data_IF_769330576385
#
_entry.id   IF_769330576385
#
_cell.length_a   1.000
_cell.length_b   1.000
_cell.length_c   1.000
_cell.angle_alpha   90.00
_cell.angle_beta   90.00
_cell.angle_gamma   90.00
#
_symmetry.space_group_name_H-M   'P 1'
#
loop_
_entity.id
_entity.type
_entity.pdbx_description
1 polymer ?
#
# COMPACT_ATOMS: atom_id res chain seq x y z
N UNK A 1 22.44 -10.75 -3.01
CA UNK A 1 21.29 -10.03 -2.10
C UNK A 1 21.36 -8.52 -2.41
N UNK A 2 20.39 -7.81 -3.10
CA UNK A 2 20.54 -6.90 -3.80
C UNK A 2 18.70 -6.29 -2.99
N UNK A 3 19.33 -5.70 -2.11
CA UNK A 3 18.28 -4.61 -1.18
C UNK A 3 17.71 -4.06 -1.97
N UNK A 4 16.66 -4.58 -2.39
CA UNK A 4 15.73 -3.84 -3.42
C UNK A 4 15.03 -2.35 -2.56
N UNK A 5 15.72 -1.20 -2.62
CA UNK A 5 14.93 -0.28 -1.87
C UNK A 5 13.81 0.78 -2.50
N UNK A 6 12.85 -0.48 -2.53
CA UNK A 6 11.92 0.35 -3.34
C UNK A 6 10.69 0.27 -2.29
N UNK A 7 9.96 0.37 -2.16
CA UNK A 7 8.94 0.73 -1.05
C UNK A 7 8.34 -0.74 -0.31
N UNK A 8 8.03 -1.42 0.40
CA UNK A 8 7.38 -1.83 1.38
C UNK A 8 6.11 -2.06 1.32
N UNK A 9 5.41 -2.16 -0.52
CA UNK A 9 3.87 -2.02 -0.01
C UNK A 9 3.37 -3.15 0.79
N UNK A 10 4.08 -4.17 1.55
CA UNK A 10 3.08 -4.66 2.58
C UNK A 10 2.98 -6.45 1.61
N UNK A 11 1.92 -6.98 2.20
CA UNK A 11 1.20 -8.52 1.80
C UNK A 11 0.26 -8.30 0.67
N UNK A 12 0.90 -7.11 -0.72
CA UNK A 12 0.48 -7.01 -1.77
C UNK A 12 0.41 -8.10 -2.69
N UNK A 13 -0.53 -8.76 -3.49
CA UNK A 13 -0.39 -8.95 -4.88
C UNK A 13 0.27 -8.44 -6.14
N UNK A 14 0.84 -9.14 -7.10
CA UNK A 14 2.15 -8.61 -7.93
C UNK A 14 1.34 -7.19 -8.65
N UNK A 15 0.00 -7.75 -8.82
CA UNK A 15 -1.21 -6.59 -9.75
C UNK A 15 -1.07 -5.33 -8.87
N UNK A 16 -1.39 -5.55 -7.45
CA UNK A 16 -1.48 -4.45 -6.81
C UNK A 16 -0.15 -3.83 -7.03
N UNK A 17 0.90 -4.20 -6.49
CA UNK A 17 2.45 -3.47 -6.58
C UNK A 17 2.71 -3.11 -8.04
N UNK A 18 2.15 -3.20 -8.95
CA UNK A 18 2.46 -3.30 -9.99
C UNK A 18 1.23 -1.34 -10.17
N UNK A 19 0.48 -1.70 -9.73
CA UNK A 19 -1.01 -0.66 -9.78
C UNK A 19 -0.29 0.26 -8.69
N UNK A 20 0.55 0.34 -8.12
CA UNK A 20 1.23 1.63 -6.84
C UNK A 20 2.26 1.91 -7.79
N UNK A 21 3.37 0.65 -8.45
CA UNK A 21 4.55 1.45 -9.40
C UNK A 21 4.09 2.48 -10.49
N UNK A 22 3.01 2.07 -11.12
CA UNK A 22 2.49 3.00 -11.94
C UNK A 22 1.81 4.45 -11.19
N UNK A 23 1.29 4.33 -9.96
CA UNK A 23 0.21 4.77 -9.39
C UNK A 23 1.40 6.27 -8.91
N UNK A 24 3.09 5.79 -8.58
CA UNK A 24 4.47 6.64 -8.28
C UNK A 24 4.32 7.38 -9.32
N UNK A 25 3.99 6.84 -10.92
CA UNK A 25 4.71 7.72 -11.54
C UNK A 25 2.91 8.50 -12.05
N UNK A 26 1.82 8.37 -12.72
CA UNK A 26 0.64 9.17 -12.74
C UNK A 26 0.66 9.47 -11.81
N UNK A 27 0.50 9.37 -10.46
CA UNK A 27 0.03 10.64 -9.66
C UNK A 27 -1.28 9.82 -9.07
N UNK A 28 -1.92 8.59 -8.78
CA UNK A 28 -2.89 7.97 -8.55
C UNK A 28 -2.69 7.80 -7.24
N UNK A 29 -3.65 7.27 -6.28
CA UNK A 29 -4.22 6.87 -5.00
C UNK A 29 -2.76 5.58 -5.01
N UNK A 30 -2.04 5.20 -3.67
CA UNK A 30 -1.39 4.36 -3.52
C UNK A 30 -2.03 3.53 -2.09
N UNK A 31 -1.84 2.38 -2.29
CA UNK A 31 -2.27 1.41 -1.64
C UNK A 31 -1.63 0.28 -0.82
N UNK A 32 -1.63 -0.22 0.67
CA UNK A 32 -0.25 -1.10 1.39
C UNK A 32 -1.61 -1.73 2.12
N UNK A 33 -1.32 -3.30 2.19
CA UNK A 33 -1.70 -4.02 3.05
C UNK A 33 -0.57 -4.46 4.36
N UNK A 34 -0.92 -4.72 5.45
CA UNK A 34 -0.20 -5.24 6.43
C UNK A 34 -0.77 -6.69 7.18
N UNK A 35 -0.31 -7.67 7.59
CA UNK A 35 -0.84 -8.72 8.27
C UNK A 35 0.45 -9.30 9.49
N UNK A 36 0.29 -8.22 10.19
CA UNK A 36 0.84 -8.92 11.30
C UNK A 36 0.58 -10.11 12.25
N UNK A 37 1.20 -11.10 12.02
CA UNK A 37 0.99 -12.08 12.67
C UNK A 37 0.35 -11.85 14.13
N UNK A 38 -1.15 -12.52 14.28
CA UNK A 38 -1.78 -12.21 15.70
C UNK A 38 -2.31 -11.09 15.87
N UNK A 39 -2.39 -10.19 14.40
CA UNK A 39 -2.77 -8.84 14.98
C UNK A 39 -4.14 -8.89 13.36
N UNK A 40 -4.94 -8.12 13.49
CA UNK A 40 -6.19 -7.43 12.41
C UNK A 40 -5.09 -7.19 11.05
N UNK A 41 -5.83 -7.37 9.67
CA UNK A 41 -4.82 -6.58 8.91
C UNK A 41 -5.61 -5.42 8.40
N UNK A 42 -4.42 -4.88 8.32
CA UNK A 42 -3.92 -3.46 8.39
C UNK A 42 -3.85 -2.65 6.81
N UNK A 43 -4.54 -1.60 6.18
CA UNK A 43 -5.03 -0.91 4.92
C UNK A 43 -4.44 0.55 5.18
N UNK A 44 -3.45 0.89 4.55
CA UNK A 44 -2.58 1.98 4.16
C UNK A 44 -3.89 2.69 2.77
N UNK A 45 -4.19 3.64 2.73
CA UNK A 45 -4.77 4.66 1.52
C UNK A 45 -3.77 5.20 1.43
N UNK A 46 -2.68 6.06 0.57
CA UNK A 46 -2.93 7.37 0.55
C UNK A 46 -3.38 8.16 -0.75
N UNK A 47 -3.83 9.43 -0.97
CA UNK A 47 -4.96 9.90 -2.11
C UNK A 47 -3.45 9.91 -3.11
N UNK A 48 -4.18 10.80 -3.71
CA UNK A 48 -3.76 10.82 -5.34
C UNK A 48 -2.74 11.66 -5.30
N UNK A 49 -3.13 12.89 -4.88
CA UNK A 49 -2.46 14.49 -4.24
C UNK A 49 -1.67 13.92 -3.61
N UNK A 50 -1.14 12.73 -2.95
CA UNK A 50 -0.84 12.63 -1.18
C UNK A 50 -1.04 13.61 0.00
N UNK A 51 -2.48 14.24 -0.46
CA UNK A 51 -2.81 15.46 0.85
C UNK A 51 -3.34 14.27 2.14
N UNK A 52 -3.40 12.90 2.10
CA UNK A 52 -4.32 12.22 3.23
C UNK A 52 -3.90 10.75 2.94
N UNK A 53 -3.41 10.33 4.05
CA UNK A 53 -3.08 9.26 4.13
C UNK A 53 -4.16 8.92 5.39
N UNK A 54 -4.97 7.50 4.82
CA UNK A 54 -5.70 6.81 5.90
C UNK A 54 -5.27 5.43 6.27
N UNK A 55 -5.41 5.32 7.68
CA UNK A 55 -4.89 3.97 8.20
C UNK A 55 -6.30 3.25 8.44
N UNK A 56 -6.69 2.20 8.14
CA UNK A 56 -7.99 1.63 8.49
C UNK A 56 -8.05 -0.07 8.26
N UNK A 57 -8.61 -0.73 9.36
CA UNK A 57 -8.74 -1.92 8.92
C UNK A 57 -9.90 -2.06 7.79
N UNK A 58 -9.92 -3.39 6.93
CA UNK A 58 -10.94 -4.10 6.23
C UNK A 58 -12.51 -3.83 6.44
N UNK A 59 -12.98 -3.93 7.57
CA UNK A 59 -13.87 -3.99 7.99
C UNK A 59 -14.37 -2.21 8.57
N UNK A 60 -13.35 -1.47 7.85
CA UNK A 60 -13.74 0.07 8.42
C UNK A 60 -14.03 1.03 6.91
N UNK A 61 -14.00 -0.08 5.76
CA UNK A 61 -13.87 0.37 4.37
C UNK A 61 -15.64 -0.24 3.97
#
# INVERSE_FOLDING_TARGET
>A
MLFDVGADWGDLCDEDRVSNELALQNGDRLFSVYKPVGHPVIWIITEWDRSVTTVLFPDEY
#
